data_IF_304241850031
#
_entry.id   IF_304241850031
#
_cell.length_a   1.000
_cell.length_b   1.000
_cell.length_c   1.000
_cell.angle_alpha   90.00
_cell.angle_beta   90.00
_cell.angle_gamma   90.00
#
_symmetry.space_group_name_H-M   'P 1'
#
loop_
_entity.id
_entity.type
_entity.pdbx_description
1 polymer ?
#
# COMPACT_ATOMS: atom_id res chain seq x y z
N UNK A 1 15.44 -7.37 -25.03
CA UNK A 1 14.83 -8.16 -23.76
C UNK A 1 16.14 -8.08 -22.54
N UNK A 2 16.04 -6.90 -22.41
CA UNK A 2 16.90 -7.03 -21.02
C UNK A 2 16.47 -7.62 -19.64
N UNK A 3 16.98 -9.50 -19.72
CA UNK A 3 16.33 -10.00 -18.90
C UNK A 3 16.92 -9.28 -17.10
N UNK A 4 15.55 -8.73 -16.62
CA UNK A 4 16.08 -8.00 -15.17
C UNK A 4 16.99 -9.43 -14.43
N UNK A 5 17.45 -9.51 -13.86
CA UNK A 5 18.70 -10.06 -12.96
C UNK A 5 17.71 -10.93 -12.40
N UNK A 6 17.83 -12.97 -12.14
CA UNK A 6 16.54 -12.80 -11.63
C UNK A 6 16.99 -13.21 -10.09
N UNK A 7 17.66 -12.81 -9.53
CA UNK A 7 18.86 -12.22 -8.22
C UNK A 7 18.50 -11.27 -7.66
N UNK A 8 17.49 -10.13 -8.62
CA UNK A 8 17.33 -8.41 -8.65
C UNK A 8 15.70 -8.87 -8.07
N UNK A 9 15.03 -9.59 -8.78
CA UNK A 9 13.73 -10.11 -8.80
C UNK A 9 13.86 -10.78 -7.18
N UNK A 10 14.39 -11.92 -6.97
CA UNK A 10 13.81 -12.59 -5.52
C UNK A 10 14.44 -11.47 -4.93
N UNK A 11 15.69 -10.85 -4.66
CA UNK A 11 15.75 -9.98 -3.56
C UNK A 11 14.79 -8.95 -3.26
N UNK A 12 14.16 -8.26 -4.15
CA UNK A 12 13.01 -7.42 -4.03
C UNK A 12 11.76 -8.06 -3.42
N UNK A 13 11.53 -9.23 -3.95
CA UNK A 13 10.12 -10.16 -3.41
C UNK A 13 10.51 -10.39 -1.94
N UNK A 14 11.93 -10.65 -1.34
CA UNK A 14 12.29 -11.29 -0.35
C UNK A 14 12.17 -9.85 0.80
N UNK A 15 12.42 -8.72 -0.09
CA UNK A 15 12.79 -7.67 1.02
C UNK A 15 11.42 -6.74 1.01
N UNK A 16 10.98 -6.94 0.14
CA UNK A 16 9.24 -6.36 0.14
C UNK A 16 8.31 -7.47 1.36
N UNK A 17 8.75 -8.91 1.15
CA UNK A 17 8.02 -9.55 2.50
C UNK A 17 8.66 -9.34 3.58
N UNK A 18 9.94 -9.05 3.39
CA UNK A 18 10.23 -8.77 5.78
C UNK A 18 9.57 -7.43 6.10
N UNK A 19 9.53 -6.79 4.85
CA UNK A 19 9.23 -5.65 4.94
C UNK A 19 7.81 -5.15 5.28
N UNK A 20 6.79 -6.05 4.94
CA UNK A 20 5.92 -6.00 4.85
C UNK A 20 5.31 -6.99 6.33
N UNK A 21 6.23 -7.94 6.38
CA UNK A 21 6.12 -8.59 7.96
C UNK A 21 6.17 -7.71 8.79
N UNK A 22 6.85 -7.05 8.74
CA UNK A 22 7.64 -5.80 9.82
C UNK A 22 6.69 -4.92 10.22
N UNK A 23 6.62 -3.89 8.91
CA UNK A 23 5.23 -3.26 9.26
C UNK A 23 3.94 -3.99 9.63
N UNK A 24 3.45 -4.93 9.25
CA UNK A 24 2.21 -5.29 10.10
C UNK A 24 2.45 -5.80 11.57
N UNK A 25 3.37 -6.65 12.00
CA UNK A 25 3.54 -7.49 12.95
C UNK A 25 4.61 -5.88 14.23
N UNK A 26 5.08 -5.18 13.84
CA UNK A 26 5.78 -4.26 14.76
C UNK A 26 4.99 -3.04 14.82
N UNK A 27 4.92 -2.26 13.51
CA UNK A 27 4.13 -0.79 13.73
C UNK A 27 2.65 -1.61 14.15
N UNK A 28 2.05 -2.24 13.40
CA UNK A 28 0.86 -2.48 13.61
C UNK A 28 0.09 -2.73 15.20
N UNK A 29 1.16 -3.24 16.09
CA UNK A 29 1.36 -3.54 17.81
C UNK A 29 1.15 -2.40 18.67
N UNK A 30 1.50 -1.61 17.94
CA UNK A 30 1.70 0.00 18.86
C UNK A 30 1.00 0.89 18.77
N UNK A 31 -0.37 0.59 19.88
CA UNK A 31 -1.12 2.08 19.54
C UNK A 31 -0.89 3.25 20.54
N UNK A 32 -0.13 4.15 19.80
CA UNK A 32 0.45 5.17 20.30
C UNK A 32 -0.26 6.47 19.47
N UNK A 33 -0.66 7.17 20.15
CA UNK A 33 -1.85 8.57 19.55
C UNK A 33 -0.24 9.51 18.84
N UNK A 34 -0.62 9.33 17.60
CA UNK A 34 1.05 9.84 17.36
C UNK A 34 0.76 11.44 16.91
N UNK A 35 1.49 12.27 17.05
CA UNK A 35 1.91 13.22 16.89
C UNK A 35 1.86 13.86 15.39
N UNK A 36 0.85 15.04 15.18
CA UNK A 36 0.51 15.44 13.91
C UNK A 36 2.41 15.61 13.06
N UNK A 37 3.33 15.61 13.99
CA UNK A 37 4.56 15.63 13.24
C UNK A 37 5.04 15.15 13.30
N UNK A 38 5.33 13.83 13.95
CA UNK A 38 5.40 12.37 13.87
C UNK A 38 5.15 11.93 13.18
N UNK A 39 3.43 12.12 12.46
CA UNK A 39 2.93 11.37 11.15
C UNK A 39 3.07 11.59 9.83
N UNK A 40 4.05 13.23 9.76
CA UNK A 40 4.66 13.63 8.72
C UNK A 40 5.57 13.23 8.32
N UNK A 41 6.32 13.21 9.69
CA UNK A 41 7.90 12.73 9.37
C UNK A 41 8.02 11.26 8.75
N UNK A 42 7.37 10.02 9.35
CA UNK A 42 6.99 8.71 9.03
C UNK A 42 6.60 8.58 7.07
N UNK A 43 5.69 9.22 7.23
CA UNK A 43 5.19 9.98 5.66
C UNK A 43 6.67 9.92 4.88
N UNK A 44 6.94 11.24 5.19
CA UNK A 44 8.42 11.30 4.28
C UNK A 44 8.97 10.86 4.27
N UNK A 45 9.41 9.97 5.39
CA UNK A 45 10.52 9.08 5.31
C UNK A 45 10.35 7.77 4.25
N UNK A 46 8.89 7.43 4.54
CA UNK A 46 8.40 6.30 3.32
C UNK A 46 8.35 6.70 2.03
N UNK A 47 7.94 8.35 1.64
CA UNK A 47 7.50 8.73 0.73
C UNK A 47 9.61 8.71 0.36
N UNK A 48 10.56 8.76 0.63
CA UNK A 48 11.81 9.20 0.22
C UNK A 48 12.34 7.79 0.10
N UNK A 49 12.34 6.88 0.89
CA UNK A 49 12.52 5.31 1.18
C UNK A 49 12.27 4.32 -0.92
N UNK A 50 10.64 4.59 -0.67
CA UNK A 50 10.35 4.71 -1.79
C UNK A 50 10.59 5.29 -3.21
N UNK A 51 11.13 6.64 -3.64
CA UNK A 51 11.90 7.57 -4.12
C UNK A 51 13.49 6.64 -4.63
N UNK A 52 13.91 6.72 -3.34
CA UNK A 52 15.29 5.96 -3.58
C UNK A 52 14.82 4.67 -4.41
N UNK A 53 14.25 3.58 -3.93
CA UNK A 53 14.21 2.10 -4.40
C UNK A 53 13.79 2.25 -5.79
N UNK A 54 12.89 3.42 -6.63
CA UNK A 54 12.56 3.58 -7.88
C UNK A 54 13.95 3.79 -8.67
N UNK A 55 14.41 4.81 -7.87
CA UNK A 55 15.54 5.22 -8.43
C UNK A 55 16.96 4.26 -8.71
N UNK A 56 16.99 3.39 -7.80
CA UNK A 56 17.47 1.81 -8.08
C UNK A 56 16.98 0.64 -8.80
N UNK A 57 15.63 0.83 -9.21
CA UNK A 57 15.62 0.19 -9.82
C UNK A 57 15.87 0.85 -11.65
N UNK A 58 15.45 1.98 -11.75
CA UNK A 58 15.53 2.50 -12.71
C UNK A 58 17.18 2.48 -13.30
N UNK A 59 18.53 2.24 -12.31
CA UNK A 59 19.64 2.19 -12.55
C UNK A 59 20.03 0.71 -12.80
N UNK A 60 18.96 0.18 -11.90
CA UNK A 60 19.47 -1.75 -12.17
C UNK A 60 18.50 -2.25 -13.35
N UNK A 61 17.29 -1.95 -13.65
CA UNK A 61 16.44 -2.55 -14.65
C UNK A 61 15.70 -1.90 -15.68
N UNK A 62 16.58 -0.57 -15.63
CA UNK A 62 16.02 0.43 -16.83
C UNK A 62 14.52 0.92 -16.57
N UNK A 63 14.33 2.09 -17.27
CA UNK A 63 13.17 2.86 -17.30
C UNK A 63 12.16 2.22 -17.47
N UNK A 64 11.47 1.59 -18.25
CA UNK A 64 10.23 1.02 -18.11
C UNK A 64 9.80 0.49 -16.64
N UNK A 65 10.72 -0.41 -16.17
CA UNK A 65 10.21 -1.35 -15.09
C UNK A 65 10.22 -0.03 -13.68
N UNK A 66 11.02 1.09 -13.79
CA UNK A 66 10.89 2.18 -12.90
C UNK A 66 9.87 2.69 -13.19
N UNK A 67 9.36 3.17 -14.20
CA UNK A 67 8.10 3.75 -14.15
C UNK A 67 6.80 2.66 -13.83
N UNK A 68 6.91 1.46 -14.07
CA UNK A 68 5.74 0.64 -13.86
C UNK A 68 5.53 0.96 -12.22
N UNK A 69 6.75 0.42 -11.59
CA UNK A 69 6.86 0.68 -10.42
C UNK A 69 6.60 2.21 -9.54
N UNK A 70 6.75 3.68 -10.16
CA UNK A 70 6.40 4.61 -9.59
C UNK A 70 5.15 4.55 -9.76
N UNK A 71 4.45 4.18 -11.02
CA UNK A 71 2.84 4.43 -11.30
C UNK A 71 2.27 3.25 -10.81
N UNK A 72 2.71 2.15 -10.43
CA UNK A 72 1.70 1.42 -9.12
C UNK A 72 1.69 2.02 -7.91
N UNK A 73 3.19 2.07 -7.54
CA UNK A 73 3.47 2.71 -6.18
C UNK A 73 2.68 4.17 -6.01
N UNK A 74 2.39 4.94 -6.90
CA UNK A 74 1.98 6.19 -6.77
C UNK A 74 0.01 5.87 -6.43
N UNK A 75 -0.41 5.27 -7.82
CA UNK A 75 -1.54 4.85 -7.34
C UNK A 75 -2.23 4.26 -6.33
N UNK A 76 -1.61 3.25 -5.59
CA UNK A 76 -1.92 2.74 -4.50
C UNK A 76 -1.68 3.60 -3.48
N UNK A 77 -0.83 4.51 -3.46
CA UNK A 77 -0.74 5.58 -2.62
C UNK A 77 -1.60 6.31 -2.72
N UNK A 78 -2.45 7.02 -3.76
CA UNK A 78 -3.31 7.32 -3.68
C UNK A 78 -4.87 6.95 -3.21
N UNK A 79 -4.89 5.98 -3.74
CA UNK A 79 -6.29 4.73 -3.21
C UNK A 79 -6.27 4.69 -2.14
N UNK A 80 -5.25 4.77 -0.86
CA UNK A 80 -4.70 4.65 -0.01
C UNK A 80 -5.63 5.76 0.84
N UNK A 81 -4.98 6.82 0.62
CA UNK A 81 -5.58 8.66 0.56
C UNK A 81 -6.81 8.49 1.16
N UNK A 82 -7.60 7.42 -0.61
CA UNK A 82 -8.82 7.70 -0.25
C UNK A 82 -9.88 7.07 0.36
N UNK A 83 -9.35 5.82 0.83
CA UNK A 83 -10.01 5.28 1.86
C UNK A 83 -9.71 5.85 3.17
N UNK A 84 -9.02 6.61 3.79
CA UNK A 84 -8.73 7.54 5.06
C UNK A 84 -9.75 8.52 4.84
N UNK A 85 -10.07 9.08 3.67
CA UNK A 85 -10.90 10.48 3.64
C UNK A 85 -12.57 9.54 4.19
N UNK A 86 -12.66 8.40 3.41
CA UNK A 86 -14.69 8.14 4.27
C UNK A 86 -14.04 7.32 5.40
N UNK A 87 -12.93 7.11 6.14
CA UNK A 87 -13.14 6.93 7.14
C UNK A 87 -13.47 7.98 8.39
N UNK A 88 -12.63 9.21 7.94
CA UNK A 88 -12.66 10.40 8.90
C UNK A 88 -14.18 10.94 8.54
N UNK A 89 -14.67 10.64 7.63
CA UNK A 89 -15.90 11.40 6.93
C UNK A 89 -16.92 10.82 8.38
N UNK A 90 -17.04 9.58 8.05
CA UNK A 90 -17.96 8.38 8.83
C UNK A 90 -17.47 8.76 9.83
N UNK A 91 -16.14 8.67 10.80
CA UNK A 91 -16.01 8.63 11.95
C UNK A 91 -16.59 10.04 12.91
N UNK A 92 -16.71 11.33 11.40
CA UNK A 92 -17.00 12.88 11.81
C UNK A 92 -18.63 12.89 11.47
N UNK A 93 -19.46 12.09 11.36
CA UNK A 93 -20.76 11.85 11.30
C UNK A 93 -21.25 11.20 12.54
N UNK A 94 -20.72 10.34 13.16
CA UNK A 94 -20.94 9.60 14.06
C UNK A 94 -20.60 10.35 15.37
N UNK A 95 -19.93 11.54 15.16
CA UNK A 95 -19.07 12.39 16.43
C UNK A 95 -17.98 11.03 16.80
N UNK A 96 -17.40 10.53 16.44
CA UNK A 96 -17.14 9.64 17.17
C UNK A 96 -15.67 10.41 18.19
N UNK A 97 -15.52 10.14 19.16
CA UNK A 97 -14.35 10.46 20.56
C UNK A 97 -13.14 10.33 19.81
N UNK A 98 -12.14 11.66 20.00
CA UNK A 98 -10.89 11.61 19.49
C UNK A 98 -10.28 10.36 20.22
N UNK A 99 -10.32 9.71 21.14
CA UNK A 99 -9.61 9.07 22.28
C UNK A 99 -9.91 7.52 21.92
N UNK A 100 -10.74 7.39 21.16
CA UNK A 100 -11.07 6.05 20.53
C UNK A 100 -10.62 6.16 18.63
N UNK A 101 -10.69 7.54 18.42
CA UNK A 101 -10.71 7.22 16.79
C UNK A 101 -9.59 6.15 16.48
N UNK A 102 -8.60 6.43 17.07
CA UNK A 102 -7.32 5.61 16.07
C UNK A 102 -7.89 4.43 16.77
N UNK A 103 -8.41 3.55 17.54
CA UNK A 103 -8.95 2.07 17.61
C UNK A 103 -9.77 1.77 16.61
N UNK A 104 -10.74 3.03 15.98
CA UNK A 104 -11.93 2.46 15.27
C UNK A 104 -11.20 2.54 13.88
N UNK A 105 -10.23 3.99 13.56
CA UNK A 105 -9.47 3.51 12.19
C UNK A 105 -8.81 2.62 12.30
N UNK A 106 -7.90 1.69 13.35
CA UNK A 106 -7.36 0.60 12.92
C UNK A 106 -8.08 -0.35 12.43
N UNK A 107 -8.96 -0.72 13.49
CA UNK A 107 -10.18 -1.97 12.53
C UNK A 107 -10.67 -1.46 11.38
N UNK A 108 -10.87 -0.58 10.59
CA UNK A 108 -11.25 0.03 9.54
C UNK A 108 -10.21 -0.38 8.89
N UNK A 109 -9.09 -0.07 8.69
CA UNK A 109 -7.77 -0.53 8.17
C UNK A 109 -7.53 -2.09 8.13
N UNK A 110 -7.89 -2.63 9.11
CA UNK A 110 -7.81 -4.03 8.90
C UNK A 110 -8.90 -4.87 8.27
N UNK A 111 -9.72 -4.42 8.68
CA UNK A 111 -11.11 -4.86 7.76
C UNK A 111 -10.78 -4.53 5.90
N UNK A 112 -10.35 -3.21 6.23
CA UNK A 112 -10.30 -2.61 4.49
C UNK A 112 -9.15 -3.95 3.93
N UNK A 113 -8.14 -3.55 4.31
CA UNK A 113 -7.24 -4.76 4.12
C UNK A 113 -7.33 -5.97 3.59
N UNK A 114 -8.17 -6.84 4.49
CA UNK A 114 -8.94 -7.99 4.19
C UNK A 114 -9.63 -8.22 2.96
N UNK A 115 -10.67 -7.06 3.09
CA UNK A 115 -11.62 -6.98 1.78
C UNK A 115 -11.22 -7.01 0.35
N UNK A 116 -9.54 -5.84 0.56
CA UNK A 116 -8.60 -5.85 -0.74
C UNK A 116 -7.95 -7.38 -0.87
N UNK A 117 -7.46 -8.17 -0.02
CA UNK A 117 -6.95 -9.17 -0.62
C UNK A 117 -7.71 -10.35 -0.91
N UNK A 118 -9.31 -10.15 -0.29
CA UNK A 118 -10.22 -11.22 -0.96
C UNK A 118 -10.65 -10.46 -2.43
N UNK A 119 -10.92 -9.59 -2.75
CA UNK A 119 -11.19 -8.60 -4.27
C UNK A 119 -10.04 -8.65 -4.76
N UNK A 120 -8.55 -8.75 -4.62
CA UNK A 120 -7.75 -9.06 -5.13
C UNK A 120 -7.78 -10.42 -5.93
N UNK A 121 -7.91 -11.75 -5.15
CA UNK A 121 -7.96 -12.92 -5.26
C UNK A 121 -8.83 -12.86 -6.54
N UNK A 122 -10.49 -12.93 -6.16
CA UNK A 122 -11.55 -12.55 -6.57
C UNK A 122 -11.36 -12.55 -7.76
N UNK A 123 -10.34 -10.86 -8.16
CA UNK A 123 -10.35 -10.35 -9.36
C UNK A 123 -9.25 -11.02 -10.02
N UNK A 124 -8.52 -11.78 -9.45
CA UNK A 124 -7.02 -12.19 -10.00
C UNK A 124 -8.06 -13.71 -11.15
N UNK A 125 -8.77 -14.32 -10.48
CA UNK A 125 -9.12 -15.69 -10.68
C UNK A 125 -10.83 -15.25 -11.66
N UNK A 126 -11.12 -14.20 -11.62
CA UNK A 126 -12.27 -13.54 -12.73
C UNK A 126 -11.21 -13.05 -14.11
N UNK A 127 -10.37 -12.91 -14.39
CA UNK A 127 -9.64 -12.31 -15.37
C UNK A 127 -9.53 -13.74 -15.32
N UNK A 128 -8.32 -14.62 -15.18
CA UNK A 128 -8.47 -15.76 -15.84
C UNK A 128 -9.76 -16.71 -16.17
N UNK A 129 -10.84 -16.44 -15.99
CA UNK A 129 -11.96 -17.10 -16.48
C UNK A 129 -13.30 -16.24 -17.51
N UNK A 130 -12.83 -14.72 -17.32
CA UNK A 130 -13.65 -13.82 -18.43
C UNK A 130 -13.19 -12.97 -18.46
N UNK A 131 -12.23 -13.19 -20.33
CA UNK A 131 -11.87 -12.36 -20.91
C UNK A 131 -12.71 -11.89 -21.29
N UNK A 132 -14.25 -11.66 -21.82
CA UNK A 132 -15.29 -10.59 -22.00
C UNK A 132 -15.60 -9.59 -21.08
N UNK A 133 -15.04 -9.71 -19.76
CA UNK A 133 -15.82 -8.34 -18.57
C UNK A 133 -14.80 -7.04 -18.96
N UNK A 134 -14.23 -6.96 -19.88
CA UNK A 134 -12.98 -5.80 -20.12
C UNK A 134 -14.02 -5.36 -21.51
N UNK A 135 -15.44 -6.07 -21.84
CA UNK A 135 -15.71 -5.32 -23.21
C UNK A 135 -17.13 -4.25 -22.62
N UNK A 136 -17.51 -4.94 -21.26
CA UNK A 136 -18.49 -3.96 -20.93
C UNK A 136 -18.16 -2.97 -20.30
N UNK A 137 -16.48 -2.46 -19.48
CA UNK A 137 -15.95 -1.17 -19.22
C UNK A 137 -15.08 -0.42 -20.27
#
# INVERSE_FOLDING_TARGET
MAETPLAFEIITFVVLALFFIVDLFIIGRRPHVPSTKECVQHIAFFVVMALIFGGCIWFFAGSKPAIEFYSGWLTEYSLSIDNLFVFVIIMSNFAVPKQIQKYVLSVGITIALIFRGIFILIGAALITRFTWVFFIF
#
